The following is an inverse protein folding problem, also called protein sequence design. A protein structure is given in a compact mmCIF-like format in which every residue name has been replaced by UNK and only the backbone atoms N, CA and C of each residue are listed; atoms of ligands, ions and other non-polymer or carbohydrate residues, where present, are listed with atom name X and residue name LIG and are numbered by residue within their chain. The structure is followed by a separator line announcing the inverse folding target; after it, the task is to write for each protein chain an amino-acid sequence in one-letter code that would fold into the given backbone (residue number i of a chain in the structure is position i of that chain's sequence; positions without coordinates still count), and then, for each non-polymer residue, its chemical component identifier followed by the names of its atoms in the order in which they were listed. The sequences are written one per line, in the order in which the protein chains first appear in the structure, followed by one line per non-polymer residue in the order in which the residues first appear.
data_IF_890103014280
#
_entry.id   IF_890103014280
#
_cell.length_a   1.000
_cell.length_b   1.000
_cell.length_c   1.000
_cell.angle_alpha   90.00
_cell.angle_beta   90.00
_cell.angle_gamma   90.00
#
_symmetry.space_group_name_H-M   'P 1'
#
loop_
_entity.id
_entity.type
_entity.pdbx_description
1 polymer ?
#
# COMPACT_ATOMS: atom_id res chain seq x y z
N UNK A 1 -13.65 -25.09 -1.47
CA UNK A 1 -12.61 -24.31 -2.20
C UNK A 1 -12.49 -23.26 -1.64
N UNK A 2 -10.86 -22.61 -1.42
CA UNK A 2 -10.98 -21.09 -1.30
C UNK A 2 -9.89 -20.70 -2.51
N UNK A 3 -10.82 -19.18 -2.98
CA UNK A 3 -9.94 -18.90 -4.01
C UNK A 3 -9.24 -17.49 -3.14
N UNK A 4 -7.71 -17.17 -3.59
CA UNK A 4 -7.08 -16.09 -3.30
C UNK A 4 -7.06 -15.05 -4.13
N UNK A 5 -6.65 -14.06 -3.74
CA UNK A 5 -6.31 -13.07 -4.90
C UNK A 5 -5.34 -12.00 -3.49
N UNK A 6 -4.06 -11.26 -3.88
CA UNK A 6 -3.61 -10.39 -3.51
C UNK A 6 -3.89 -9.24 -3.67
N UNK A 7 -3.72 -8.19 -3.17
CA UNK A 7 -3.94 -6.20 -3.55
C UNK A 7 -2.87 -5.65 -2.67
N UNK A 8 -2.21 -5.18 -3.63
CA UNK A 8 -1.05 -4.01 -2.98
C UNK A 8 -1.28 -2.60 -3.50
N UNK A 9 -2.51 -2.41 -3.89
CA UNK A 9 -3.11 -1.45 -4.66
C UNK A 9 -2.87 0.14 -3.35
N UNK A 10 -2.70 1.18 -4.09
CA UNK A 10 -1.65 1.73 -4.68
C UNK A 10 -0.35 1.14 -4.95
N UNK A 11 0.41 0.76 -6.03
CA UNK A 11 1.66 -0.28 -5.24
C UNK A 11 2.53 0.84 -4.93
N UNK A 12 2.32 2.03 -6.09
CA UNK A 12 3.13 3.37 -5.30
C UNK A 12 3.56 3.75 -3.78
N UNK A 13 2.47 3.28 -3.39
CA UNK A 13 2.70 3.84 -2.21
C UNK A 13 2.81 2.52 -1.06
N UNK A 14 2.50 1.34 -1.56
CA UNK A 14 2.41 -0.28 -0.84
C UNK A 14 3.94 -0.32 -0.86
N UNK A 15 4.88 0.26 -1.77
CA UNK A 15 6.43 -0.42 -1.87
C UNK A 15 7.17 1.02 -1.68
N UNK A 16 6.74 1.95 -1.23
CA UNK A 16 7.83 2.45 -0.73
C UNK A 16 8.89 2.57 -0.95
N UNK A 17 11.01 3.14 -1.22
CA UNK A 17 11.55 2.64 -1.15
C UNK A 17 11.83 1.23 -0.98
N UNK A 18 11.17 0.19 -1.40
CA UNK A 18 12.12 -1.21 -1.74
C UNK A 18 12.60 -1.52 -2.82
N UNK A 19 13.38 -1.72 -2.28
CA UNK A 19 14.61 -2.54 -3.89
C UNK A 19 14.55 -3.50 -4.47
N UNK A 20 13.67 -4.25 -3.94
CA UNK A 20 13.37 -5.72 -4.45
C UNK A 20 12.09 -5.37 -5.31
N UNK A 21 11.41 -4.10 -5.87
CA UNK A 21 10.49 -3.97 -6.82
C UNK A 21 11.04 -2.63 -7.49
N UNK A 22 11.25 -3.24 -9.00
CA UNK A 22 11.41 -2.81 -10.23
C UNK A 22 12.70 -1.57 -10.01
N UNK A 23 12.90 -0.19 -11.46
CA UNK A 23 13.60 0.35 -10.74
C UNK A 23 13.20 1.70 -10.61
N UNK A 24 11.61 1.85 -10.01
CA UNK A 24 10.97 3.10 -8.98
C UNK A 24 11.40 3.18 -8.06
N UNK A 25 10.92 2.43 -7.24
CA UNK A 25 10.27 2.01 -5.90
C UNK A 25 11.28 2.58 -5.31
N UNK A 26 12.48 2.02 -5.39
CA UNK A 26 13.80 2.54 -4.41
C UNK A 26 13.90 3.60 -4.61
N UNK A 27 13.12 4.70 -4.97
CA UNK A 27 12.95 6.25 -5.28
C UNK A 27 12.38 6.52 -4.77
N UNK A 28 11.31 6.02 -4.91
CA UNK A 28 10.02 6.44 -4.30
C UNK A 28 9.38 6.21 -2.91
N UNK A 29 9.82 7.57 -2.27
CA UNK A 29 9.60 7.46 -0.44
C UNK A 29 8.59 8.77 -0.31
N UNK A 30 8.27 8.90 1.28
CA UNK A 30 7.90 10.09 1.80
C UNK A 30 6.26 9.95 1.31
N UNK A 31 6.11 9.42 0.47
CA UNK A 31 4.27 9.36 -0.13
C UNK A 31 3.30 9.28 0.97
N UNK A 32 2.69 10.32 1.10
CA UNK A 32 1.64 10.44 2.11
C UNK A 32 0.17 9.45 1.58
N UNK A 33 -0.49 8.41 2.95
CA UNK A 33 -1.77 8.18 2.76
C UNK A 33 -3.09 8.59 3.41
N UNK A 34 -4.19 8.82 2.97
CA UNK A 34 -4.22 9.44 1.60
C UNK A 34 -3.42 10.78 0.80
N UNK A 35 -2.99 10.60 -0.49
CA UNK A 35 -2.59 11.60 -1.39
C UNK A 35 -2.93 12.78 -1.48
N UNK A 36 -3.92 13.31 -0.48
CA UNK A 36 -5.01 14.32 -0.53
C UNK A 36 -5.13 15.03 1.07
N UNK A 37 -6.36 16.15 0.49
CA UNK A 37 -6.49 17.11 2.12
C UNK A 37 -5.09 17.30 2.86
N UNK A 38 -5.30 17.39 4.22
CA UNK A 38 -4.16 17.63 4.89
C UNK A 38 -2.66 16.96 4.33
N UNK A 39 -2.60 16.08 3.98
CA UNK A 39 -1.22 15.31 2.90
C UNK A 39 -0.88 15.77 2.13
N UNK A 40 -1.63 16.99 1.13
CA UNK A 40 -1.38 17.54 0.23
C UNK A 40 0.25 18.15 0.27
N UNK A 41 0.45 19.01 0.94
CA UNK A 41 1.62 19.61 0.78
C UNK A 41 3.02 18.70 0.97
N UNK A 42 2.70 17.17 2.04
CA UNK A 42 3.38 16.44 2.05
C UNK A 42 3.91 15.84 0.73
N UNK A 43 2.82 15.65 -0.11
CA UNK A 43 2.72 15.06 -1.25
C UNK A 43 3.88 15.93 -2.46
N UNK A 44 3.37 16.51 -2.05
CA UNK A 44 4.45 18.27 -3.26
C UNK A 44 5.76 18.22 -2.64
N UNK A 45 5.99 18.29 -1.50
CA UNK A 45 7.58 17.97 -0.67
C UNK A 45 8.08 16.88 -0.71
N UNK A 46 7.17 15.42 -0.77
CA UNK A 46 8.00 14.00 -0.87
C UNK A 46 7.92 14.11 -2.64
N UNK A 47 7.69 14.36 -3.90
CA UNK A 47 7.67 14.40 -5.57
C UNK A 47 8.93 15.47 -5.31
N UNK A 48 8.86 16.79 -4.68
CA UNK A 48 10.36 17.28 -4.74
C UNK A 48 11.52 16.32 -4.21
N UNK A 49 11.25 15.84 -3.19
CA UNK A 49 12.33 14.74 -2.80
C UNK A 49 13.08 13.73 -3.53
N UNK A 50 11.64 13.28 -4.34
CA UNK A 50 11.73 12.42 -5.51
C UNK A 50 12.70 12.43 -6.34
N UNK A 51 12.02 14.30 -7.00
CA UNK A 51 13.07 14.05 -8.21
C UNK A 51 14.29 14.33 -7.82
N UNK A 52 14.75 15.06 -7.15
CA UNK A 52 15.55 15.44 -6.64
C UNK A 52 16.90 13.85 -6.70
N UNK A 53 16.08 13.27 -5.59
CA UNK A 53 16.86 11.73 -5.73
C UNK A 53 17.22 11.52 -6.83
N UNK A 54 16.11 11.08 -7.82
CA UNK A 54 16.08 10.52 -9.39
C UNK A 54 17.27 11.15 -9.86
N UNK A 55 17.19 12.80 -10.04
CA UNK A 55 18.22 13.49 -10.57
C UNK A 55 19.86 13.04 -9.60
N UNK A 56 19.61 12.69 -8.59
CA UNK A 56 21.07 12.65 -8.03
C UNK A 56 21.64 11.10 -8.78
N UNK A 57 21.06 9.88 -8.02
CA UNK A 57 21.23 8.44 -8.20
C UNK A 57 20.40 7.70 -9.08
N UNK A 58 19.76 8.14 -9.90
CA UNK A 58 19.14 7.08 -10.58
C UNK A 58 19.81 7.47 -12.40
N UNK A 59 19.99 5.89 -12.88
CA UNK A 59 20.70 5.89 -14.15
C UNK A 59 20.25 7.20 -15.39
N UNK A 60 21.64 7.81 -15.70
CA UNK A 60 20.92 8.84 -16.71
C UNK A 60 19.81 8.92 -17.46
N UNK A 61 19.76 7.45 -17.97
CA UNK A 61 18.67 7.35 -19.36
C UNK A 61 17.23 6.92 -19.22
N UNK A 62 17.01 6.60 -17.76
CA UNK A 62 16.18 6.14 -16.96
C UNK A 62 15.16 6.68 -16.03
N UNK A 63 15.79 8.34 -15.83
CA UNK A 63 15.89 9.14 -15.07
C UNK A 63 14.08 10.11 -15.27
N UNK A 64 14.14 10.58 -16.44
CA UNK A 64 12.83 10.98 -17.07
C UNK A 64 11.46 9.86 -16.93
N UNK A 65 11.95 8.82 -17.02
CA UNK A 65 10.93 7.96 -16.95
C UNK A 65 10.34 7.62 -15.71
N UNK A 66 11.27 7.65 -14.85
CA UNK A 66 10.86 7.12 -13.39
C UNK A 66 10.21 8.41 -12.71
N UNK A 67 10.24 9.56 -13.23
CA UNK A 67 9.78 10.62 -12.83
C UNK A 67 8.49 10.99 -13.10
N UNK A 68 8.43 10.85 -14.59
CA UNK A 68 6.83 10.35 -15.00
C UNK A 68 5.73 9.74 -14.42
N UNK A 69 6.75 8.12 -14.37
CA UNK A 69 5.75 6.92 -13.59
C UNK A 69 5.23 7.69 -12.09
N UNK A 70 6.24 8.07 -11.60
CA UNK A 70 5.65 8.32 -10.19
C UNK A 70 4.68 9.52 -10.26
N UNK A 71 4.98 10.58 -10.64
CA UNK A 71 3.76 11.78 -11.08
C UNK A 71 2.77 11.16 -11.84
N UNK A 72 2.47 10.16 -12.79
CA UNK A 72 1.21 9.26 -13.33
C UNK A 72 0.34 8.69 -12.02
N UNK A 73 1.60 7.33 -11.58
CA UNK A 73 0.59 6.66 -10.48
C UNK A 73 0.41 7.87 -9.49
N UNK A 74 0.42 8.36 -9.29
CA UNK A 74 0.05 9.64 -7.76
C UNK A 74 -1.20 10.23 -8.60
N UNK A 75 -1.26 10.77 -10.27
CA UNK A 75 -2.32 11.36 -10.53
C UNK A 75 -3.64 10.39 -10.58
N UNK A 76 -3.32 8.79 -10.55
CA UNK A 76 -4.38 7.82 -10.60
C UNK A 76 -5.26 7.76 -9.31
N UNK A 77 -4.58 8.68 -8.33
CA UNK A 77 -5.25 8.18 -6.47
C UNK A 77 -4.96 9.80 -6.04
N UNK A 78 -4.92 11.00 -6.88
CA UNK A 78 -5.06 12.16 -6.22
C UNK A 78 -6.15 12.82 -5.54
N UNK A 79 -6.97 12.40 -5.95
CA UNK A 79 -8.63 12.53 -5.28
C UNK A 79 -8.77 11.26 -4.71
N UNK A 80 -9.99 11.95 -3.59
CA UNK A 80 -11.04 10.83 -2.94
C UNK A 80 -11.29 10.27 -3.82
N UNK A 81 -12.21 9.95 -4.51
CA UNK A 81 -13.38 9.30 -5.36
C UNK A 81 -12.20 8.23 -6.87
N UNK A 82 -10.93 8.74 -6.64
CA UNK A 82 -9.86 8.34 -7.53
C UNK A 82 -8.78 7.08 -6.54
N UNK A 83 -8.70 7.40 -5.46
CA UNK A 83 -7.90 6.41 -4.60
C UNK A 83 -9.08 5.38 -4.35
N UNK A 84 -10.41 5.67 -4.15
CA UNK A 84 -11.22 4.69 -3.88
C UNK A 84 -11.70 3.34 -5.37
N UNK A 85 -11.51 4.30 -6.26
CA UNK A 85 -11.63 3.36 -7.29
C UNK A 85 -10.32 2.30 -7.50
N UNK A 86 -9.40 3.22 -7.68
CA UNK A 86 -8.26 2.40 -7.35
C UNK A 86 -8.13 0.92 -6.40
N UNK A 87 -8.38 1.63 -5.39
CA UNK A 87 -8.02 0.51 -3.95
C UNK A 87 -9.39 -0.66 -4.54
N UNK A 88 -10.64 -0.14 -4.76
CA UNK A 88 -11.96 -0.77 -5.05
C UNK A 88 -11.54 -1.80 -6.36
N UNK A 89 -10.56 -1.53 -7.29
CA UNK A 89 -10.75 -2.16 -8.73
C UNK A 89 -10.35 -3.84 -9.04
N UNK A 90 -9.59 -3.92 -7.74
CA UNK A 90 -9.31 -5.74 -7.46
C UNK A 90 -10.47 -6.73 -7.05
N UNK A 91 -11.34 -5.66 -6.07
CA UNK A 91 -12.52 -6.75 -5.22
C UNK A 91 -13.75 -6.53 -6.03
N UNK A 92 -13.46 -5.41 -7.49
CA UNK A 92 -14.93 -5.53 -7.96
C UNK A 92 -14.50 -6.45 -9.09
N UNK A 93 -13.08 -6.73 -9.87
CA UNK A 93 -12.71 -7.98 -10.71
C UNK A 93 -13.34 -8.63 -10.11
N UNK A 94 -12.92 -9.22 -9.05
CA UNK A 94 -12.77 -10.66 -8.43
C UNK A 94 -14.58 -10.84 -8.23
N UNK A 95 -15.15 -10.28 -7.10
CA UNK A 95 -16.36 -10.38 -6.96
C UNK A 95 -17.61 -10.62 -8.61
N UNK A 96 -17.27 -9.79 -9.48
CA UNK A 96 -17.87 -9.95 -10.74
C UNK A 96 -17.21 -11.81 -11.24
N UNK A 97 -16.46 -11.97 -11.23
CA UNK A 97 -15.65 -13.47 -12.04
C UNK A 97 -16.12 -14.33 -10.55
N UNK A 98 -16.55 -14.16 -9.26
CA UNK A 98 -17.25 -15.04 -8.32
C UNK A 98 -18.58 -15.33 -8.82
N UNK A 99 -19.29 -14.38 -8.89
CA UNK A 99 -20.85 -13.90 -9.28
C UNK A 99 -21.01 -14.55 -10.53
N UNK A 100 -20.00 -14.91 -11.83
CA UNK A 100 -20.28 -15.82 -12.96
C UNK A 100 -19.89 -16.91 -12.72
N UNK A 101 -19.49 -17.54 -11.75
CA UNK A 101 -18.72 -18.98 -11.15
C UNK A 101 -19.75 -19.47 -10.60
N UNK A 102 -20.48 -18.75 -9.85
CA UNK A 102 -21.27 -19.30 -8.91
C UNK A 102 -20.86 -19.07 -7.44
N UNK A 103 -19.78 -18.71 -6.92
CA UNK A 103 -18.84 -18.98 -5.98
C UNK A 103 -19.19 -18.02 -4.82
N UNK A 104 -20.00 -18.15 -3.74
CA UNK A 104 -20.00 -17.32 -2.74
C UNK A 104 -18.43 -16.56 -2.33
N UNK A 105 -18.98 -15.07 -1.79
CA UNK A 105 -18.18 -14.72 -1.34
C UNK A 105 -17.01 -14.95 -0.08
N UNK A 106 -17.75 -15.46 1.08
CA UNK A 106 -17.29 -16.30 1.95
C UNK A 106 -16.30 -17.38 1.39
N UNK A 107 -16.04 -18.00 0.67
CA UNK A 107 -14.97 -18.71 -0.09
C UNK A 107 -13.95 -17.83 -0.84
N UNK A 108 -13.75 -16.72 -0.94
CA UNK A 108 -12.88 -15.77 -1.38
C UNK A 108 -11.73 -15.35 -0.01
N UNK A 109 -11.09 -15.11 -0.53
CA UNK A 109 -9.64 -14.77 0.79
C UNK A 109 -8.80 -13.36 -0.06
N UNK A 110 -9.21 -12.16 1.04
CA UNK A 110 -7.92 -11.51 0.14
C UNK A 110 -6.46 -11.88 1.11
N UNK A 111 -5.75 -13.19 0.23
CA UNK A 111 -4.65 -13.14 1.35
C UNK A 111 -3.43 -12.91 1.53
N UNK A 112 -2.92 -11.79 0.91
CA UNK A 112 -1.88 -10.62 1.18
C UNK A 112 -2.41 -9.34 0.95
N UNK A 113 -2.68 -8.14 1.79
CA UNK A 113 -2.12 -6.91 1.46
C UNK A 113 -1.41 -6.06 2.52
N UNK A 114 -1.14 -5.17 2.29
CA UNK A 114 -0.13 -4.21 3.07
C UNK A 114 0.71 -3.09 2.67
N UNK A 115 0.93 -2.17 3.28
CA UNK A 115 1.79 -1.06 3.42
C UNK A 115 3.28 -0.93 4.21
N UNK A 116 4.70 -1.68 3.42
CA UNK A 116 5.43 -0.90 3.59
C UNK A 116 6.10 -0.20 4.66
N UNK A 117 6.62 -0.76 6.15
CA UNK A 117 7.33 -0.02 6.98
C UNK A 117 8.63 0.83 6.65
N UNK A 118 9.60 -0.44 6.03
CA UNK A 118 10.82 -0.15 5.81
C UNK A 118 11.45 -1.03 5.29
N UNK A 119 12.11 -0.50 4.44
CA UNK A 119 12.68 -1.57 3.09
C UNK A 119 14.36 -1.99 4.22
N UNK A 120 14.80 -3.25 4.21
CA UNK A 120 16.16 -3.76 5.05
C UNK A 120 17.55 -2.65 4.71
N UNK A 121 18.04 -2.30 5.56
CA UNK A 121 19.15 -1.17 5.73
C UNK A 121 18.59 0.34 4.85
N UNK A 122 17.62 0.80 5.15
CA UNK A 122 16.76 1.39 4.50
C UNK A 122 16.73 2.53 5.67
N UNK A 123 17.26 3.83 5.61
CA UNK A 123 16.55 4.43 6.89
C UNK A 123 15.35 5.59 6.64
N UNK A 124 14.55 5.27 5.44
CA UNK A 124 13.23 6.02 5.76
C UNK A 124 12.67 5.11 6.08
N UNK A 125 11.74 5.19 7.11
CA UNK A 125 10.40 4.65 7.42
C UNK A 125 9.22 5.12 7.37
N UNK A 126 8.00 4.50 6.82
CA UNK A 126 6.49 5.22 5.99
C UNK A 126 5.88 5.40 7.44
N UNK A 127 5.49 6.75 7.59
CA UNK A 127 4.39 6.79 8.60
C UNK A 127 3.36 5.89 9.04
N UNK A 128 3.73 4.79 10.36
CA UNK A 128 2.31 4.58 11.15
C UNK A 128 1.19 4.91 10.79
N UNK A 129 0.97 6.02 11.21
CA UNK A 129 -0.52 6.62 11.24
C UNK A 129 -1.26 6.31 9.13
N UNK A 130 -0.40 6.63 8.45
CA UNK A 130 -0.55 6.40 6.59
C UNK A 130 -1.12 5.03 6.69
N UNK A 131 0.08 3.76 7.39
CA UNK A 131 0.07 2.45 7.35
C UNK A 131 -1.43 2.05 7.84
N UNK A 132 -1.70 2.76 8.90
CA UNK A 132 -3.11 2.53 9.42
C UNK A 132 -4.53 2.49 8.68
N UNK A 133 -4.12 3.67 8.42
CA UNK A 133 -5.31 4.65 7.50
C UNK A 133 -5.53 3.41 6.38
N UNK A 134 -4.35 2.97 5.85
CA UNK A 134 -4.17 2.13 3.93
C UNK A 134 -4.87 1.00 4.90
N UNK A 135 -4.76 0.50 6.07
CA UNK A 135 -5.25 -0.92 6.49
C UNK A 135 -6.67 -1.18 6.92
N UNK A 136 -6.75 0.30 7.34
CA UNK A 136 -8.52 0.57 8.05
C UNK A 136 -9.88 0.39 6.03
N UNK A 137 -8.87 0.86 5.47
CA UNK A 137 -9.44 1.25 4.09
C UNK A 137 -9.81 0.09 3.40
N UNK A 138 -8.67 -0.86 3.90
CA UNK A 138 -8.49 -2.11 2.65
C UNK A 138 -9.52 -3.48 3.36
N UNK A 139 -9.35 -2.92 4.54
CA UNK A 139 -9.94 -4.17 5.17
C UNK A 139 -12.01 -3.88 5.45
N UNK A 140 -11.95 -2.56 5.13
CA UNK A 140 -13.29 -2.08 4.99
C UNK A 140 -14.04 -2.45 3.66
N UNK A 141 -12.98 -2.54 2.29
CA UNK A 141 -13.32 -2.69 1.51
C UNK A 141 -13.30 -4.51 1.22
N UNK A 142 -12.48 -5.27 1.95
CA UNK A 142 -12.34 -6.90 2.17
C UNK A 142 -14.36 -7.05 2.89
N UNK A 143 -13.97 -6.29 3.74
CA UNK A 143 -15.60 -6.63 4.53
C UNK A 143 -16.53 -6.24 3.78
N UNK A 144 -16.74 -5.32 2.80
CA UNK A 144 -17.89 -5.00 2.10
C UNK A 144 -18.47 -5.75 0.86
N UNK A 145 -17.35 -6.84 0.76
CA UNK A 145 -17.07 -7.80 -0.08
C UNK A 145 -17.77 -9.12 0.42
N UNK A 146 -17.63 -9.46 1.73
CA UNK A 146 -18.29 -10.65 2.71
C UNK A 146 -16.32 -11.49 2.16
N UNK A 147 -15.48 -10.86 1.79
CA UNK A 147 -13.91 -12.21 1.73
C UNK A 147 -13.63 -11.61 3.18
N UNK A 148 -12.70 -13.16 3.42
CA UNK A 148 -12.00 -13.75 4.61
C UNK A 148 -10.33 -12.27 3.97
N UNK A 149 -9.70 -11.87 4.97
CA UNK A 149 -8.74 -11.16 4.45
C UNK A 149 -7.82 -12.02 5.51
N UNK A 150 -6.23 -11.65 4.93
CA UNK A 150 -4.75 -11.73 5.83
C UNK A 150 -4.07 -10.39 5.03
N UNK A 151 -3.32 -9.81 6.71
CA UNK A 151 -2.68 -8.75 6.47
C UNK A 151 -0.90 -9.65 6.29
N UNK A 152 -0.45 -8.85 4.97
CA UNK A 152 1.38 -8.84 5.12
C UNK A 152 1.83 -8.73 5.77
N UNK A 153 3.01 -9.48 6.78
CA UNK A 153 4.21 -8.85 7.47
C UNK A 153 3.61 -8.94 8.79
N UNK A 154 4.02 -10.24 9.22
CA UNK A 154 4.14 -10.04 10.86
C UNK A 154 5.21 -9.46 11.86
N UNK A 155 6.57 -9.54 10.89
CA UNK A 155 7.90 -8.72 10.87
C UNK A 155 8.54 -8.45 9.72
N UNK A 156 9.18 -7.82 9.59
CA UNK A 156 10.74 -7.55 8.68
C UNK A 156 9.48 -5.83 7.97
N UNK A 157 10.36 -6.33 6.85
CA UNK A 157 9.84 -5.16 5.84
C UNK A 157 8.30 -4.14 5.95
N UNK A 158 7.12 -5.36 6.12
CA UNK A 158 5.91 -4.96 6.36
C UNK A 158 5.35 -5.23 7.83
N UNK A 159 6.54 -5.48 8.59
CA UNK A 159 6.16 -5.88 9.94
C UNK A 159 4.68 -4.83 10.60
N UNK A 160 3.90 -5.70 11.32
CA UNK A 160 2.68 -5.21 11.93
C UNK A 160 3.28 -5.49 13.23
N UNK A 161 3.60 -6.50 13.57
CA UNK A 161 4.18 -6.90 14.88
C UNK A 161 5.47 -6.53 15.36
N UNK A 162 6.57 -7.25 14.77
CA UNK A 162 7.48 -7.15 14.60
C UNK A 162 8.43 -5.59 13.53
N UNK A 163 9.27 -5.44 13.90
CA UNK A 163 10.65 -4.51 12.67
C UNK A 163 11.42 -5.85 12.40
N UNK A 164 12.44 -5.78 12.11
CA UNK A 164 13.57 -6.76 11.52
C UNK A 164 14.50 -6.60 12.68
N UNK A 165 14.81 -8.09 13.02
CA UNK A 165 15.74 -8.68 14.17
C UNK A 165 14.24 -8.76 15.47
N UNK A 166 13.37 -9.29 15.06
CA UNK A 166 12.17 -9.23 16.56
C UNK A 166 12.08 -7.94 17.47
N UNK A 167 12.23 -6.86 16.85
CA UNK A 167 12.19 -5.84 17.64
C UNK A 167 10.54 -5.06 17.68
N UNK A 168 10.12 -4.77 18.60
CA UNK A 168 8.52 -4.62 18.26
C UNK A 168 8.20 -3.37 17.45
N UNK A 169 7.42 -3.32 16.41
CA UNK A 169 6.67 -2.55 15.48
C UNK A 169 5.97 -1.47 16.24
N UNK A 170 5.56 -0.19 15.65
CA UNK A 170 4.59 0.86 16.05
C UNK A 170 3.61 0.25 16.37
N UNK A 171 2.57 1.04 17.30
CA UNK A 171 1.34 0.20 17.63
C UNK A 171 0.20 0.27 16.56
N UNK A 172 0.34 1.79 15.79
CA UNK A 172 -1.18 2.02 15.00
C UNK A 172 -1.44 0.86 14.52
N UNK A 173 -0.73 0.33 13.69
CA UNK A 173 -1.38 -1.09 12.47
C UNK A 173 -1.92 -2.31 13.61
N UNK A 174 -1.48 -2.33 14.45
CA UNK A 174 -1.63 -3.19 15.42
C UNK A 174 -3.10 -2.68 16.02
N UNK A 175 -3.24 -1.62 16.74
CA UNK A 175 -4.41 -0.73 17.19
C UNK A 175 -5.65 -0.87 16.33
N UNK A 176 -5.50 -0.78 15.14
CA UNK A 176 -6.29 -1.20 13.48
C UNK A 176 -7.12 -2.41 13.98
N UNK A 177 -6.52 -3.48 13.85
CA UNK A 177 -6.83 -4.99 14.55
C UNK A 177 -7.71 -5.41 15.93
N UNK A 178 -6.95 -4.38 16.78
CA UNK A 178 -7.86 -4.65 18.03
C UNK A 178 -8.76 -3.57 18.55
N UNK A 179 -9.75 -3.30 17.36
CA UNK A 179 -11.09 -2.37 17.62
C UNK A 179 -11.75 -3.12 16.79
N UNK A 180 -11.58 -4.12 15.50
CA UNK A 180 -12.24 -4.54 15.25
C UNK A 180 -13.37 -5.47 16.32
N UNK A 181 -14.58 -5.56 16.04
CA UNK A 181 -15.45 -6.60 17.05
C UNK A 181 -14.89 -8.17 16.58
N UNK A 182 -15.15 -8.93 17.70
CA UNK A 182 -14.97 -10.56 17.57
C UNK A 182 -16.34 -10.11 16.53
N UNK A 183 -16.15 -11.19 15.41
CA UNK A 183 -16.88 -12.32 14.44
C UNK A 183 -17.51 -13.03 14.79
#
# INVERSE_FOLDING_TARGET
LIWSFHSYAPFILTHQGAGWTGDVSPYATGLPYPPFGENKAAVDEALAAIRARVRAEAPFLRRSGIIAFVEEELEKIATPEKLRAVMAEPFVIVDRWAKSHGIDPGNILLGEFGMIRQEYDHDFRTDPKWRAAYYRDMIGLAESHGFAWSMWGYGGAFGVFEEFESRPAESDVRDVVRVLAPR
#
